data_IF_553243280213
#
_entry.id   IF_553243280213
#
_cell.length_a   1.000
_cell.length_b   1.000
_cell.length_c   1.000
_cell.angle_alpha   90.00
_cell.angle_beta   90.00
_cell.angle_gamma   90.00
#
_symmetry.space_group_name_H-M   'P 1'
#
loop_
_entity.id
_entity.type
_entity.pdbx_description
1 polymer ?
#
# COMPACT_ATOMS: atom_id res chain seq x y z
N UNK A 1 19.78 -31.47 18.93
CA UNK A 1 19.94 -30.25 19.52
C UNK A 1 19.60 -29.10 18.39
N UNK A 2 18.30 -28.47 18.37
CA UNK A 2 17.96 -27.26 17.33
C UNK A 2 18.62 -25.72 18.07
N UNK A 3 19.24 -25.79 16.80
CA UNK A 3 19.98 -24.25 16.81
C UNK A 3 19.46 -23.50 17.10
N UNK A 4 19.29 -22.76 18.19
CA UNK A 4 18.32 -21.55 18.40
C UNK A 4 18.81 -20.40 17.41
N UNK A 5 18.17 -20.43 16.15
CA UNK A 5 19.01 -18.64 15.19
C UNK A 5 19.27 -17.35 16.16
N UNK A 6 19.80 -16.97 16.52
CA UNK A 6 19.72 -15.58 17.32
C UNK A 6 19.23 -14.74 16.40
N UNK A 7 18.82 -13.74 17.04
CA UNK A 7 18.23 -12.50 16.56
C UNK A 7 19.03 -11.68 16.23
N UNK A 8 19.33 -11.15 14.92
CA UNK A 8 19.59 -10.65 13.95
C UNK A 8 18.89 -9.92 13.06
N UNK A 9 19.01 -8.35 13.17
CA UNK A 9 18.05 -7.55 12.72
C UNK A 9 18.89 -7.28 11.16
N UNK A 10 19.97 -7.22 10.75
CA UNK A 10 20.79 -6.97 10.13
C UNK A 10 21.24 -8.29 9.08
N UNK A 11 20.69 -9.45 9.22
CA UNK A 11 21.02 -10.63 8.93
C UNK A 11 20.22 -10.54 7.32
N UNK A 12 20.78 -11.69 6.41
CA UNK A 12 20.47 -12.21 5.11
C UNK A 12 19.31 -13.64 5.01
N UNK A 13 19.46 -13.43 6.29
CA UNK A 13 18.14 -15.41 6.33
C UNK A 13 17.14 -14.81 7.12
N UNK A 14 16.22 -15.11 6.82
CA UNK A 14 14.83 -14.98 7.07
C UNK A 14 14.78 -14.75 8.01
N UNK A 15 14.95 -16.11 8.98
CA UNK A 15 14.84 -16.43 10.69
C UNK A 15 15.51 -15.88 11.50
N UNK A 16 16.76 -15.42 10.62
CA UNK A 16 17.04 -14.58 11.81
C UNK A 16 17.01 -13.25 12.05
N UNK A 17 16.44 -12.39 11.29
CA UNK A 17 15.63 -11.43 11.05
C UNK A 17 14.27 -10.82 11.35
N UNK A 18 13.80 -12.41 10.92
CA UNK A 18 12.18 -12.57 11.51
C UNK A 18 12.19 -13.54 12.42
N UNK A 19 12.79 -13.61 13.53
CA UNK A 19 13.22 -14.63 14.59
C UNK A 19 11.63 -14.83 15.40
N UNK A 20 11.78 -16.31 15.50
CA UNK A 20 10.28 -16.71 16.22
C UNK A 20 10.79 -16.59 17.52
N UNK A 21 11.82 -16.59 18.22
CA UNK A 21 11.91 -16.65 19.53
C UNK A 21 11.73 -15.33 19.71
N UNK A 22 12.07 -14.32 19.24
CA UNK A 22 12.21 -12.53 19.24
C UNK A 22 10.68 -12.47 19.38
N UNK A 23 9.56 -12.63 18.34
CA UNK A 23 8.36 -12.79 18.51
C UNK A 23 7.75 -13.30 19.92
N UNK A 24 8.17 -14.47 20.25
CA UNK A 24 7.40 -15.07 21.23
C UNK A 24 7.83 -14.13 22.85
N UNK A 25 9.01 -13.71 22.94
CA UNK A 25 9.41 -12.91 23.77
C UNK A 25 8.76 -11.36 24.15
N UNK A 26 8.88 -11.05 22.64
CA UNK A 26 7.66 -9.26 22.39
C UNK A 26 6.50 -9.74 23.01
N UNK A 27 5.94 -10.71 22.42
CA UNK A 27 3.88 -11.33 23.11
C UNK A 27 4.14 -10.98 24.61
N UNK A 28 4.65 -11.87 24.83
CA UNK A 28 5.18 -12.32 26.43
C UNK A 28 5.68 -11.02 27.43
N UNK A 29 6.25 -10.29 26.78
CA UNK A 29 6.67 -9.21 27.62
C UNK A 29 5.36 -7.80 27.53
N UNK A 30 4.81 -8.14 26.13
CA UNK A 30 3.13 -7.05 26.04
C UNK A 30 2.70 -7.86 26.89
N UNK A 31 2.30 -8.45 26.80
CA UNK A 31 0.90 -8.93 27.63
C UNK A 31 1.02 -9.10 29.37
N UNK A 32 2.87 -9.22 29.57
CA UNK A 32 2.70 -9.22 31.08
C UNK A 32 2.96 -7.36 31.86
N UNK A 33 3.11 -6.78 30.62
CA UNK A 33 3.06 -5.20 30.61
C UNK A 33 1.56 -4.12 29.96
N UNK A 34 0.68 -5.24 29.88
CA UNK A 34 -0.64 -4.54 29.36
C UNK A 34 -0.98 -3.44 30.05
N UNK A 35 -1.05 -3.52 31.42
CA UNK A 35 -1.79 -3.10 32.64
C UNK A 35 -0.82 -1.73 33.51
N UNK A 36 0.76 -1.79 32.80
CA UNK A 36 1.43 -0.91 33.27
C UNK A 36 1.50 0.22 32.89
N UNK A 37 -0.15 1.01 33.56
CA UNK A 37 -0.19 2.59 32.78
C UNK A 37 0.71 3.69 32.30
N UNK A 38 1.32 3.67 33.53
CA UNK A 38 2.80 4.91 33.61
C UNK A 38 3.57 4.29 32.42
N UNK A 39 3.94 3.27 32.35
CA UNK A 39 4.93 2.79 31.25
C UNK A 39 4.41 3.09 29.65
N UNK A 40 3.07 3.12 29.48
CA UNK A 40 2.52 2.99 28.57
C UNK A 40 2.03 4.84 28.02
N UNK A 41 1.96 5.34 29.40
CA UNK A 41 1.98 6.48 28.87
C UNK A 41 2.99 7.25 28.50
N UNK A 42 4.42 6.48 29.32
CA UNK A 42 5.99 7.04 28.34
C UNK A 42 6.25 6.70 27.33
N UNK A 43 5.49 5.30 26.87
CA UNK A 43 5.80 5.23 25.10
C UNK A 43 4.76 6.18 24.15
N UNK A 44 4.01 6.64 24.70
CA UNK A 44 3.14 7.61 23.86
C UNK A 44 3.47 8.68 23.75
N UNK A 45 4.84 9.02 25.01
CA UNK A 45 5.00 10.49 25.03
C UNK A 45 6.05 10.32 24.39
N UNK A 46 7.32 9.08 24.28
CA UNK A 46 8.25 9.07 23.00
C UNK A 46 7.81 9.04 21.85
N UNK A 47 6.39 8.36 21.95
CA UNK A 47 6.08 8.48 20.41
C UNK A 47 5.90 10.11 19.49
N UNK A 48 5.35 10.50 20.41
CA UNK A 48 5.03 12.10 19.91
C UNK A 48 5.71 12.84 19.65
N UNK A 49 7.47 12.29 19.93
CA UNK A 49 8.65 12.71 18.84
C UNK A 49 8.70 12.35 17.59
N UNK A 50 8.18 11.29 17.45
CA UNK A 50 8.43 10.92 16.04
C UNK A 50 9.25 10.33 15.26
N UNK A 51 10.07 9.65 16.25
CA UNK A 51 11.55 8.84 16.20
C UNK A 51 10.79 7.74 15.63
N UNK A 52 9.72 7.18 16.01
CA UNK A 52 9.66 5.92 15.70
C UNK A 52 9.33 5.11 17.15
N UNK A 53 8.89 3.58 17.06
CA UNK A 53 8.81 2.75 18.69
C UNK A 53 9.23 1.70 17.97
N UNK A 54 10.06 0.59 18.78
CA UNK A 54 10.58 -1.04 18.61
C UNK A 54 9.14 -1.71 17.81
N UNK A 55 9.61 -2.82 18.18
CA UNK A 55 8.35 -3.98 17.50
C UNK A 55 7.41 -4.30 18.73
N UNK A 56 8.83 -4.57 19.86
CA UNK A 56 8.48 -4.43 21.69
C UNK A 56 7.35 -3.52 22.02
N UNK A 57 8.22 -2.11 21.84
CA UNK A 57 6.89 -1.27 22.32
C UNK A 57 5.71 -1.14 22.00
N UNK A 58 5.56 -1.58 20.10
CA UNK A 58 4.22 -1.38 19.32
C UNK A 58 3.38 -2.22 19.70
N UNK A 59 4.00 -3.83 20.19
CA UNK A 59 3.53 -4.69 20.68
C UNK A 59 2.74 -4.55 21.87
N UNK A 60 3.66 -3.50 22.86
CA UNK A 60 2.58 -3.03 24.30
C UNK A 60 1.75 -1.93 23.71
N UNK A 61 1.75 -1.35 22.87
CA UNK A 61 1.12 -0.57 22.12
C UNK A 61 -0.49 -1.22 22.27
N UNK A 62 -0.04 -1.83 21.40
CA UNK A 62 -1.23 -3.28 20.35
C UNK A 62 -1.76 -3.82 21.62
N UNK A 63 -1.31 -4.09 22.74
CA UNK A 63 -1.86 -4.75 23.65
C UNK A 63 -2.83 -4.07 25.38
N UNK A 64 -2.74 -2.82 25.03
CA UNK A 64 -3.49 -2.00 25.64
C UNK A 64 -4.64 -1.73 25.45
N UNK A 65 -5.41 -1.88 26.42
CA UNK A 65 -6.68 -2.27 26.90
C UNK A 65 -7.59 -1.22 27.36
N UNK A 66 -6.78 -0.38 28.00
CA UNK A 66 -7.42 0.89 28.76
C UNK A 66 -8.01 2.47 27.85
N UNK A 67 -9.42 2.52 28.00
CA UNK A 67 -9.63 3.05 26.57
C UNK A 67 -9.42 3.86 27.01
N UNK A 68 -8.84 5.53 27.44
CA UNK A 68 -8.47 6.11 28.11
C UNK A 68 -6.93 6.20 27.00
N UNK A 69 -6.18 5.27 27.21
CA UNK A 69 -5.38 5.27 26.83
C UNK A 69 -5.32 4.93 25.48
N UNK A 70 -6.07 4.17 24.77
CA UNK A 70 -6.54 3.78 23.63
C UNK A 70 -6.91 4.84 22.96
N UNK A 71 -7.43 5.93 23.24
CA UNK A 71 -7.95 7.07 22.90
C UNK A 71 -6.90 7.95 21.94
N UNK A 72 -5.78 7.90 23.72
CA UNK A 72 -4.19 9.05 23.25
C UNK A 72 -3.84 8.06 22.60
N UNK A 73 -3.68 6.94 22.03
CA UNK A 73 -3.23 5.78 21.07
C UNK A 73 -3.34 6.58 19.58
N UNK A 74 -4.62 6.75 19.03
CA UNK A 74 -5.80 7.01 18.72
C UNK A 74 -5.61 8.46 18.02
N UNK A 75 -5.95 9.19 19.03
CA UNK A 75 -5.18 10.64 19.29
C UNK A 75 -3.44 11.20 18.06
N UNK A 76 -2.81 10.53 18.60
CA UNK A 76 -1.52 10.63 19.01
C UNK A 76 -1.08 9.93 17.18
N UNK A 77 -1.89 8.99 16.81
CA UNK A 77 -1.72 8.44 15.72
C UNK A 77 -2.19 9.44 14.40
N UNK A 78 -3.54 10.32 14.37
CA UNK A 78 -4.27 11.10 13.69
C UNK A 78 -3.15 12.32 13.55
N UNK A 79 -2.78 12.70 15.09
CA UNK A 79 -1.85 14.15 14.92
C UNK A 79 -0.25 13.62 13.71
N UNK A 80 0.33 12.43 14.05
CA UNK A 80 1.14 11.79 13.86
C UNK A 80 0.75 11.94 11.73
N UNK A 81 -0.18 11.31 12.02
CA UNK A 81 -0.56 11.37 10.22
C UNK A 81 -0.79 12.58 9.56
N UNK A 82 -1.07 13.97 10.34
CA UNK A 82 -1.85 15.10 9.46
C UNK A 82 0.02 15.92 9.19
N UNK A 83 1.13 15.66 10.48
CA UNK A 83 2.28 16.26 10.78
C UNK A 83 2.94 15.58 9.30
N UNK A 84 2.97 14.41 8.68
CA UNK A 84 3.53 14.08 7.10
C UNK A 84 3.14 13.88 6.19
N UNK A 85 1.61 13.92 6.20
CA UNK A 85 0.64 13.65 5.58
C UNK A 85 -0.12 14.34 5.13
N UNK A 86 -0.41 15.42 5.87
CA UNK A 86 -1.73 16.31 5.67
C UNK A 86 -2.80 15.87 5.97
N UNK A 87 -3.90 16.04 5.30
CA UNK A 87 -4.53 16.07 4.90
C UNK A 87 -5.34 15.37 3.33
N UNK A 88 -3.86 15.04 2.37
CA UNK A 88 -3.78 14.43 1.20
C UNK A 88 -3.94 12.94 1.28
N UNK A 89 -4.77 12.43 0.29
CA UNK A 89 -5.13 10.63 0.46
C UNK A 89 -4.29 10.42 -1.62
N UNK A 90 -3.35 9.62 -1.40
CA UNK A 90 -3.33 9.17 -2.73
C UNK A 90 -4.02 8.08 -3.45
N UNK A 91 -4.09 8.23 -4.63
CA UNK A 91 -4.98 7.56 -5.71
C UNK A 91 -4.23 6.49 -6.49
N UNK A 92 -4.95 5.14 -6.59
CA UNK A 92 -4.16 4.46 -7.33
C UNK A 92 -5.70 3.40 -7.84
N UNK A 93 -5.03 2.55 -8.84
CA UNK A 93 -6.16 1.80 -9.15
C UNK A 93 -5.27 0.05 -9.34
N UNK A 94 -5.35 -0.69 -8.61
CA UNK A 94 -4.78 -1.98 -9.82
C UNK A 94 -5.14 -2.66 -10.91
N UNK A 95 -4.13 -3.64 -11.70
CA UNK A 95 -4.61 -3.53 -12.84
C UNK A 95 -3.95 -5.22 -13.29
N UNK A 96 -5.01 -6.25 -13.12
CA UNK A 96 -4.90 -7.81 -13.41
C UNK A 96 -4.26 -7.80 -14.20
N UNK A 97 -2.77 -8.45 -14.98
CA UNK A 97 -2.82 -8.41 -15.89
C UNK A 97 -2.29 -10.19 -16.46
N UNK A 98 -2.95 -10.95 -15.65
CA UNK A 98 -2.68 -12.34 -15.28
C UNK A 98 -3.18 -13.07 -14.44
N UNK A 99 -3.93 -14.09 -14.45
CA UNK A 99 -4.41 -14.94 -13.23
C UNK A 99 -4.15 -16.25 -13.24
N UNK A 100 -3.13 -16.15 -14.24
CA UNK A 100 -2.25 -18.05 -14.23
C UNK A 100 -1.12 -17.93 -13.50
N UNK A 101 -1.35 -19.16 -12.43
CA UNK A 101 -0.48 -19.05 -10.93
C UNK A 101 -0.50 -20.68 -11.18
N UNK A 102 1.23 -20.86 -10.71
CA UNK A 102 1.50 -22.21 -10.46
C UNK A 102 1.84 -22.62 -8.56
N UNK A 103 1.14 -21.94 -7.92
CA UNK A 103 1.07 -21.59 -6.41
C UNK A 103 -0.25 -22.47 -6.01
N UNK A 104 -0.31 -23.15 -4.99
CA UNK A 104 -1.06 -23.78 -3.88
C UNK A 104 -1.68 -22.81 -2.81
N UNK A 105 -1.28 -21.75 -3.08
CA UNK A 105 -2.21 -20.86 -1.59
C UNK A 105 -3.84 -20.66 -1.47
N UNK A 106 -4.05 -20.88 -0.37
CA UNK A 106 -5.01 -22.15 0.41
C UNK A 106 -6.05 -20.63 0.19
N UNK A 107 -5.39 -19.63 0.32
CA UNK A 107 -6.33 -18.39 0.40
C UNK A 107 -6.67 -17.77 -0.58
N UNK A 108 -6.10 -17.75 -1.50
CA UNK A 108 -6.49 -16.65 -2.88
C UNK A 108 -6.72 -18.18 -4.18
N UNK A 109 -7.67 -17.56 -4.84
CA UNK A 109 -8.72 -17.87 -6.10
C UNK A 109 -7.65 -18.42 -7.33
N UNK A 110 -6.83 -18.07 -7.15
CA UNK A 110 -5.50 -17.94 -8.40
C UNK A 110 -4.65 -19.33 -8.05
N UNK A 111 -5.21 -20.17 -7.33
CA UNK A 111 -4.26 -21.06 -7.13
C UNK A 111 -4.25 -21.94 -7.60
N UNK A 112 -3.22 -23.18 -7.91
CA UNK A 112 -3.24 -24.01 -9.49
C UNK A 112 -4.30 -25.16 -9.25
N UNK A 113 -4.93 -25.56 -8.23
CA UNK A 113 -6.05 -26.90 -7.98
C UNK A 113 -6.90 -26.21 -8.42
N UNK A 114 -7.66 -24.70 -8.30
CA UNK A 114 -8.73 -23.75 -8.41
C UNK A 114 -8.92 -24.41 -10.06
N UNK A 115 -10.42 -24.93 -10.29
CA UNK A 115 -10.53 -25.11 -11.72
C UNK A 115 -12.20 -24.60 -12.58
N UNK A 116 -12.52 -23.96 -12.03
CA UNK A 116 -13.53 -22.94 -11.71
C UNK A 116 -13.27 -21.86 -12.07
N UNK A 117 -12.31 -20.59 -11.63
CA UNK A 117 -12.33 -19.94 -12.09
C UNK A 117 -11.26 -19.40 -13.55
N UNK A 118 -12.07 -18.34 -14.50
CA UNK A 118 -11.55 -18.43 -15.67
C UNK A 118 -10.34 -18.41 -15.41
N UNK A 119 -9.30 -19.10 -16.38
CA UNK A 119 -7.79 -18.56 -16.66
C UNK A 119 -7.72 -17.30 -17.95
N UNK A 120 -7.06 -15.96 -17.49
CA UNK A 120 -7.10 -15.28 -18.25
C UNK A 120 -5.77 -14.67 -18.42
N UNK A 121 -4.95 -14.15 -19.58
CA UNK A 121 -3.90 -13.45 -19.50
C UNK A 121 -4.04 -12.38 -20.32
N UNK A 122 -3.69 -10.63 -20.26
CA UNK A 122 -4.04 -9.92 -20.81
C UNK A 122 -2.94 -9.41 -22.32
N UNK A 123 -3.46 -10.11 -23.58
CA UNK A 123 -2.63 -9.64 -24.82
C UNK A 123 -1.96 -7.94 -24.19
N UNK A 124 -1.39 -7.37 -25.14
CA UNK A 124 -0.83 -6.30 -25.20
C UNK A 124 -1.71 -5.23 -26.14
N UNK A 125 -2.26 -5.93 -26.33
CA UNK A 125 -3.75 -4.76 -26.67
C UNK A 125 -4.78 -5.03 -25.86
N UNK A 126 -5.03 -5.81 -25.01
CA UNK A 126 -6.44 -5.49 -24.04
C UNK A 126 -5.35 -5.12 -22.93
N UNK A 127 -4.32 -5.19 -22.84
CA UNK A 127 -3.74 -3.91 -21.83
C UNK A 127 -3.97 -2.52 -22.52
N UNK A 128 -3.81 -2.04 -23.40
CA UNK A 128 -4.19 -0.97 -23.77
C UNK A 128 -5.62 -0.56 -23.77
N UNK A 129 -6.25 -1.58 -24.43
CA UNK A 129 -7.77 -1.11 -23.81
C UNK A 129 -7.95 -1.19 -22.35
N UNK A 130 -7.66 -1.41 -21.71
CA UNK A 130 -7.72 -1.51 -19.79
C UNK A 130 -6.84 -0.03 -19.29
N UNK A 131 -6.09 0.33 -19.95
CA UNK A 131 -5.39 1.28 -19.63
C UNK A 131 -5.70 2.84 -20.20
N UNK A 132 -7.00 2.63 -21.60
CA UNK A 132 -7.44 3.77 -21.73
C UNK A 132 -8.57 3.77 -21.13
N UNK A 133 -9.49 2.62 -20.86
CA UNK A 133 -10.85 2.94 -19.85
C UNK A 133 -10.35 3.40 -17.81
N UNK A 134 -8.88 3.16 -17.54
CA UNK A 134 -8.90 3.72 -16.78
C UNK A 134 -8.05 4.92 -16.52
N UNK A 135 -7.39 5.85 -18.06
CA UNK A 135 -7.11 6.84 -18.26
C UNK A 135 -8.63 7.92 -18.63
N UNK A 136 -9.55 6.98 -18.78
CA UNK A 136 -11.18 7.80 -19.02
C UNK A 136 -11.71 7.91 -17.68
N UNK A 137 -11.39 7.38 -16.73
CA UNK A 137 -11.48 7.43 -14.81
C UNK A 137 -10.97 8.59 -14.62
N UNK A 138 -9.92 8.91 -14.74
CA UNK A 138 -8.68 9.92 -14.06
C UNK A 138 -7.90 8.91 -13.73
N UNK A 139 -7.48 8.05 -13.64
CA UNK A 139 -6.59 6.95 -12.98
C UNK A 139 -5.25 8.18 -13.81
N UNK A 140 -4.23 8.11 -12.67
CA UNK A 140 -2.56 8.21 -12.98
C UNK A 140 -1.76 7.39 -12.60
N UNK A 141 -2.34 6.40 -11.93
CA UNK A 141 -0.72 5.67 -10.95
C UNK A 141 -1.48 4.15 -10.97
N UNK A 142 -1.06 3.20 -11.13
CA UNK A 142 -1.23 1.64 -11.28
C UNK A 142 -0.83 0.99 -10.41
N UNK A 143 -1.02 -0.35 -10.18
CA UNK A 143 -0.33 -1.27 -9.10
C UNK A 143 -0.47 -2.52 -10.37
N UNK A 144 -0.02 -2.95 -10.37
CA UNK A 144 0.22 -4.12 -11.71
C UNK A 144 0.30 -5.35 -10.63
N UNK A 145 -0.91 -6.12 -11.10
CA UNK A 145 -1.20 -7.61 -10.25
C UNK A 145 -1.02 -8.96 -11.36
N UNK A 146 -0.32 -9.85 -11.25
CA UNK A 146 0.20 -10.75 -11.59
C UNK A 146 0.21 -12.30 -11.16
N UNK A 147 -0.20 -13.52 -11.31
CA UNK A 147 -0.03 -14.68 -10.82
C UNK A 147 1.33 -15.02 -10.97
N UNK A 148 1.83 -15.90 -10.33
CA UNK A 148 3.43 -16.13 -10.50
C UNK A 148 3.15 -17.80 -11.54
N UNK A 149 3.55 -17.67 -12.56
CA UNK A 149 3.47 -18.64 -13.56
C UNK A 149 4.93 -18.32 -14.55
N UNK A 150 5.87 -18.71 -14.60
CA UNK A 150 7.25 -18.61 -15.41
C UNK A 150 7.01 -18.96 -16.84
N UNK A 151 6.07 -19.78 -17.06
CA UNK A 151 5.56 -19.67 -18.53
C UNK A 151 4.25 -18.84 -19.06
N UNK A 152 3.45 -18.10 -18.31
CA UNK A 152 2.56 -16.99 -19.20
C UNK A 152 2.66 -15.73 -18.71
N UNK A 153 3.75 -15.98 -17.30
CA UNK A 153 4.30 -14.81 -16.93
C UNK A 153 5.33 -14.53 -16.67
N UNK A 154 6.19 -14.82 -17.40
CA UNK A 154 7.62 -14.53 -17.72
C UNK A 154 7.99 -13.15 -17.16
N UNK A 155 9.25 -12.41 -17.13
CA UNK A 155 9.06 -11.40 -16.68
C UNK A 155 9.59 -10.53 -17.77
N UNK A 156 9.79 -11.11 -18.98
CA UNK A 156 9.90 -9.92 -20.70
C UNK A 156 8.03 -9.65 -20.31
N UNK A 157 7.04 -10.40 -20.04
CA UNK A 157 5.87 -9.68 -20.47
C UNK A 157 5.38 -9.04 -19.69
N UNK A 158 6.04 -8.85 -18.18
CA UNK A 158 5.98 -7.89 -17.07
C UNK A 158 6.47 -6.71 -17.74
N UNK A 159 7.58 -6.49 -18.24
CA UNK A 159 8.27 -6.00 -18.53
C UNK A 159 8.10 -5.11 -20.01
N UNK A 160 7.44 -5.37 -20.89
CA UNK A 160 6.26 -5.09 -22.10
C UNK A 160 5.20 -4.32 -21.71
N UNK A 161 4.55 -5.42 -20.93
CA UNK A 161 3.53 -4.75 -20.14
C UNK A 161 3.68 -3.24 -19.48
N UNK A 162 4.39 -3.34 -18.86
CA UNK A 162 4.73 -1.57 -18.36
C UNK A 162 5.33 -0.43 -19.46
N UNK A 163 6.56 -1.00 -20.42
CA UNK A 163 6.33 -0.01 -21.76
C UNK A 163 5.34 0.23 -22.12
N UNK A 164 3.90 -1.01 -22.84
CA UNK A 164 2.81 -0.42 -23.57
C UNK A 164 2.42 0.34 -22.63
N UNK A 165 2.15 0.05 -21.33
CA UNK A 165 1.49 1.37 -20.39
C UNK A 165 1.61 2.54 -20.52
N UNK A 166 3.00 2.79 -20.10
CA UNK A 166 3.56 4.09 -20.26
C UNK A 166 3.65 5.10 -22.04
N UNK A 167 3.28 3.48 -22.41
CA UNK A 167 3.31 4.48 -24.35
C UNK A 167 1.70 4.81 -24.44
N UNK A 168 0.80 4.86 -23.70
CA UNK A 168 -0.60 5.36 -23.74
C UNK A 168 -0.69 6.75 -23.59
N UNK A 169 -1.23 7.64 -24.34
CA UNK A 169 -1.46 8.63 -24.17
C UNK A 169 -2.82 8.65 -24.81
N UNK A 170 -4.28 8.77 -23.97
CA UNK A 170 -5.41 9.20 -24.28
C UNK A 170 -6.08 10.45 -23.71
N UNK A 171 -6.68 11.29 -24.43
CA UNK A 171 -7.28 12.37 -24.49
C UNK A 171 -5.77 13.31 -23.38
N UNK A 172 -6.33 13.86 -22.43
CA UNK A 172 -5.62 14.22 -21.47
C UNK A 172 -4.74 13.47 -20.34
N UNK A 173 -5.42 11.94 -20.27
CA UNK A 173 -4.79 10.93 -19.71
C UNK A 173 -3.41 10.47 -19.61
N UNK A 174 -3.03 10.12 -18.95
CA UNK A 174 -1.50 9.54 -19.18
C UNK A 174 -1.25 8.37 -18.19
N UNK A 175 -0.72 7.00 -17.78
CA UNK A 175 -0.01 6.77 -16.44
C UNK A 175 0.87 7.23 -16.41
N UNK A 176 1.23 7.99 -14.94
CA UNK A 176 2.63 8.63 -14.85
C UNK A 176 3.65 7.73 -13.71
N UNK A 177 2.93 6.64 -13.31
CA UNK A 177 3.65 5.70 -12.15
C UNK A 177 2.68 4.33 -12.31
N UNK A 178 3.71 3.35 -12.53
CA UNK A 178 3.66 2.06 -12.54
C UNK A 178 3.90 1.45 -10.94
N UNK A 179 3.25 1.01 -10.25
CA UNK A 179 3.81 -0.07 -8.93
C UNK A 179 4.00 -1.50 -9.54
N UNK A 180 4.00 -2.35 -8.84
CA UNK A 180 4.60 -3.91 -9.30
C UNK A 180 4.40 -4.50 -8.03
N UNK A 181 3.07 -5.73 -8.26
CA UNK A 181 2.77 -6.25 -7.46
C UNK A 181 2.69 -7.64 -7.62
N UNK A 182 4.10 -8.14 -8.24
CA UNK A 182 4.68 -10.05 -8.75
C UNK A 182 5.15 -10.47 -7.63
N UNK A 183 5.42 -11.99 -7.81
CA UNK A 183 6.20 -12.71 -6.87
C UNK A 183 7.37 -12.37 -6.49
N UNK A 184 7.89 -13.05 -5.43
CA UNK A 184 9.19 -12.98 -5.47
C UNK A 184 10.38 -13.59 -6.35
N UNK A 185 11.10 -12.46 -6.56
CA UNK A 185 11.66 -13.03 -8.17
C UNK A 185 13.95 -13.02 -7.86
N UNK A 186 14.45 -12.56 -8.95
CA UNK A 186 15.92 -12.74 -8.47
C UNK A 186 16.33 -11.18 -8.62
N UNK A 187 17.64 -11.04 -7.80
CA UNK A 187 18.01 -9.59 -8.24
C UNK A 187 18.17 -8.62 -9.37
N UNK A 188 18.69 -9.78 -10.67
CA UNK A 188 18.67 -9.43 -11.87
C UNK A 188 17.41 -9.28 -12.15
N UNK A 189 15.80 -9.79 -12.22
CA UNK A 189 15.05 -9.28 -12.20
C UNK A 189 14.39 -8.17 -11.93
N UNK A 190 14.43 -8.15 -11.03
CA UNK A 190 14.52 -6.82 -10.06
C UNK A 190 15.31 -5.37 -10.02
N UNK A 191 16.80 -5.28 -10.94
CA UNK A 191 17.43 -4.56 -11.64
C UNK A 191 16.51 -4.07 -12.96
N UNK A 192 15.43 -5.18 -13.76
CA UNK A 192 15.18 -4.91 -14.94
C UNK A 192 13.94 -3.96 -14.42
N UNK A 193 13.50 -4.15 -13.49
CA UNK A 193 12.07 -3.57 -13.29
C UNK A 193 12.43 -2.24 -12.82
N UNK A 194 13.35 -2.15 -12.22
CA UNK A 194 13.71 -0.63 -11.93
C UNK A 194 14.26 -0.06 -13.20
N UNK A 195 15.15 -0.55 -14.05
CA UNK A 195 15.01 -0.23 -15.53
C UNK A 195 13.89 0.42 -16.34
N UNK A 196 13.25 -0.59 -15.68
CA UNK A 196 11.84 -0.31 -16.75
C UNK A 196 11.06 0.63 -15.94
N UNK A 197 11.10 1.42 -15.14
CA UNK A 197 10.38 2.82 -14.65
C UNK A 197 9.40 2.07 -13.43
N UNK A 198 9.38 1.16 -12.99
CA UNK A 198 8.56 0.89 -12.20
C UNK A 198 8.63 2.26 -10.81
N UNK A 199 7.74 2.17 -10.07
CA UNK A 199 7.69 3.14 -8.75
C UNK A 199 7.96 2.23 -7.47
N UNK A 200 7.19 1.52 -7.03
CA UNK A 200 7.24 0.53 -5.68
C UNK A 200 6.94 -0.52 -6.28
N UNK A 201 7.79 -1.85 -5.85
CA UNK A 201 7.79 -3.08 -5.55
C UNK A 201 7.31 -3.29 -4.77
N UNK A 202 5.93 -4.46 -4.77
CA UNK A 202 5.11 -4.71 -3.75
C UNK A 202 5.08 -5.90 -3.47
N UNK A 203 4.95 -6.46 -2.16
CA UNK A 203 4.93 -8.10 -1.93
C UNK A 203 4.36 -8.28 -0.57
N UNK A 204 3.24 -9.32 -0.04
CA UNK A 204 2.66 -9.38 0.75
C UNK A 204 3.28 -10.68 1.41
N UNK A 205 3.74 -10.32 2.87
CA UNK A 205 4.65 -11.86 3.35
C UNK A 205 3.54 -12.42 3.70
N UNK A 206 2.23 -12.33 3.60
CA UNK A 206 0.86 -13.02 3.58
C UNK A 206 0.26 -12.93 5.57
N UNK A 207 1.45 -13.88 5.92
CA UNK A 207 2.02 -14.16 7.53
C UNK A 207 3.41 -14.55 7.73
N UNK A 208 3.77 -14.28 9.03
CA UNK A 208 5.41 -14.19 9.32
C UNK A 208 5.50 -15.40 10.06
N UNK A 209 4.76 -16.10 10.62
CA UNK A 209 5.23 -17.47 11.01
C UNK A 209 5.20 -18.61 10.01
N UNK A 210 6.60 -19.13 9.91
CA UNK A 210 6.92 -20.11 8.89
C UNK A 210 6.40 -21.17 8.96
N UNK A 211 5.87 -21.87 10.38
CA UNK A 211 4.93 -23.19 10.00
C UNK A 211 2.96 -22.67 9.83
N UNK A 212 2.94 -21.38 9.53
CA UNK A 212 1.44 -21.33 9.17
C UNK A 212 2.01 -20.87 7.92
N UNK A 213 2.79 -20.07 6.86
CA UNK A 213 3.08 -19.80 6.36
C UNK A 213 3.40 -21.31 5.28
N UNK A 214 3.82 -22.08 5.32
CA UNK A 214 4.36 -23.42 4.90
C UNK A 214 3.03 -24.15 4.51
N UNK A 215 2.18 -23.91 5.99
CA UNK A 215 0.71 -24.53 5.64
C UNK A 215 0.05 -24.03 4.62
N UNK A 216 -0.26 -22.43 4.29
CA UNK A 216 -0.87 -21.97 4.11
C UNK A 216 -0.76 -22.32 2.21
N UNK A 217 1.05 -22.08 1.90
CA UNK A 217 1.60 -22.13 0.53
C UNK A 217 1.80 -23.69 0.16
N UNK A 218 1.42 -25.05 0.06
CA UNK A 218 1.55 -26.38 0.47
C UNK A 218 2.18 -26.38 -1.27
N UNK A 219 2.32 -26.13 -2.11
CA UNK A 219 2.86 -26.38 -3.49
C UNK A 219 3.30 -25.12 -4.31
N UNK A 220 4.18 -24.95 -4.96
CA UNK A 220 4.44 -24.14 -5.95
C UNK A 220 6.15 -23.24 -5.76
N UNK A 221 6.98 -22.16 -6.11
CA UNK A 221 7.40 -21.32 -5.94
C UNK A 221 7.59 -20.76 -4.45
N UNK A 222 6.10 -20.52 -4.08
CA UNK A 222 6.01 -19.24 -3.33
C UNK A 222 5.71 -20.29 -1.90
N UNK A 223 6.10 -21.79 -1.64
CA UNK A 223 6.28 -22.09 -1.14
C UNK A 223 7.47 -21.96 0.43
N UNK A 224 8.52 -21.85 -0.81
CA UNK A 224 9.73 -21.66 0.52
C UNK A 224 9.66 -19.65 0.86
N UNK A 225 9.54 -20.15 2.27
CA UNK A 225 9.16 -19.40 3.28
C UNK A 225 10.54 -17.83 3.39
N UNK A 226 11.68 -18.54 3.40
CA UNK A 226 13.03 -17.79 3.22
C UNK A 226 13.01 -17.17 1.95
N UNK A 227 13.13 -17.84 0.94
CA UNK A 227 13.43 -17.03 -0.53
C UNK A 227 11.78 -16.03 -0.36
N UNK A 228 10.65 -16.20 -0.34
CA UNK A 228 9.57 -14.86 -0.25
C UNK A 228 10.06 -14.14 0.83
N UNK A 229 10.28 -13.85 1.79
CA UNK A 229 9.92 -13.24 3.24
C UNK A 229 11.86 -12.25 2.68
N UNK A 230 12.64 -12.82 2.15
CA UNK A 230 14.22 -12.26 1.71
C UNK A 230 13.82 -11.40 0.37
N UNK A 231 12.72 -11.26 -0.21
CA UNK A 231 12.26 -10.78 -1.34
C UNK A 231 12.85 -9.42 -1.23
N UNK A 232 12.32 -8.41 -0.41
CA UNK A 232 12.67 -7.01 -0.41
C UNK A 232 14.55 -6.98 -0.30
N UNK A 233 14.97 -7.89 0.34
CA UNK A 233 16.62 -7.40 0.11
C UNK A 233 17.20 -7.53 -1.52
N UNK A 234 16.26 -8.51 -2.28
CA UNK A 234 16.80 -8.94 -3.14
C UNK A 234 16.59 -7.45 -4.01
N UNK A 235 15.07 -7.35 -3.83
CA UNK A 235 14.27 -6.00 -4.77
C UNK A 235 15.62 -4.88 -5.02
N UNK A 236 15.85 -4.66 -3.33
CA UNK A 236 16.64 -3.51 -2.83
C UNK A 236 18.18 -3.19 -3.57
N UNK A 237 18.93 -4.81 -3.72
CA UNK A 237 20.36 -4.94 -3.96
C UNK A 237 19.81 -5.22 -5.62
N UNK A 238 18.37 -5.00 -6.26
CA UNK A 238 18.86 -4.95 -7.53
C UNK A 238 18.91 -3.63 -7.96
N UNK A 239 19.10 -2.16 -6.90
CA UNK A 239 18.57 -1.15 -7.18
C UNK A 239 16.74 -0.59 -6.77
N UNK A 240 15.91 -1.12 -6.80
CA UNK A 240 14.61 -0.18 -6.40
C UNK A 240 14.70 0.28 -4.74
N UNK A 241 15.01 1.30 -4.93
CA UNK A 241 14.53 2.47 -3.90
C UNK A 241 13.40 2.33 -3.25
N UNK A 242 11.71 2.04 -3.34
CA UNK A 242 10.66 2.06 -2.83
C UNK A 242 10.35 0.85 -3.06
N UNK A 243 10.19 -0.35 -1.33
CA UNK A 243 9.66 -1.16 -1.47
C UNK A 243 8.61 -1.33 -0.75
N UNK A 244 7.39 -2.14 -0.32
CA UNK A 244 6.34 -2.06 -0.01
C UNK A 244 5.58 -3.66 0.41
N UNK A 245 5.64 -3.28 2.12
CA UNK A 245 5.43 -4.67 2.38
C UNK A 245 3.76 -4.72 3.05
N UNK A 246 3.58 -6.02 3.76
CA UNK A 246 2.49 -6.22 3.75
C UNK A 246 2.08 -7.92 4.75
N UNK A 247 0.76 -7.94 5.26
CA UNK A 247 0.48 -8.93 5.89
C UNK A 247 -0.91 -8.99 5.52
N UNK A 248 -1.27 -10.12 5.16
CA UNK A 248 -3.11 -10.33 4.87
C UNK A 248 -3.64 -10.98 6.65
N UNK A 249 -3.82 -9.87 7.03
CA UNK A 249 -4.47 -10.20 8.59
C UNK A 249 -5.91 -11.18 8.64
N UNK A 250 -5.98 -11.92 9.21
CA UNK A 250 -6.52 -13.41 9.20
C UNK A 250 -6.25 -14.94 9.08
N UNK A 251 -4.72 -14.48 8.37
CA UNK A 251 -4.28 -15.54 8.18
C UNK A 251 -3.37 -16.56 9.70
N UNK A 252 -2.77 -15.78 9.67
CA UNK A 252 -2.42 -16.08 11.71
C UNK A 252 -2.65 -15.18 12.35
N UNK A 253 -2.72 -15.60 13.74
CA UNK A 253 -3.13 -14.44 15.29
C UNK A 253 -2.16 -12.74 14.25
N UNK A 254 -3.12 -11.77 14.73
CA UNK A 254 -2.63 -10.79 13.93
C UNK A 254 -1.72 -10.45 15.31
N UNK A 255 -1.71 -11.01 16.41
CA UNK A 255 -0.17 -9.96 17.30
C UNK A 255 1.12 -10.67 16.90
N UNK A 256 1.26 -11.71 16.30
CA UNK A 256 2.05 -12.46 15.56
C UNK A 256 2.48 -12.05 14.78
N UNK A 257 1.74 -11.26 13.53
CA UNK A 257 2.00 -10.94 11.95
C UNK A 257 2.50 -9.31 12.41
N UNK A 258 1.66 -8.57 12.96
CA UNK A 258 1.60 -7.08 13.42
C UNK A 258 3.18 -7.22 14.06
N UNK A 259 3.94 -8.34 14.76
CA UNK A 259 5.51 -7.62 15.42
C UNK A 259 6.26 -8.24 14.55
N UNK A 260 5.87 -9.49 13.47
CA UNK A 260 7.05 -9.81 12.62
C UNK A 260 6.86 -8.70 10.99
N UNK A 261 5.74 -7.87 10.98
CA UNK A 261 5.52 -6.95 10.20
C UNK A 261 6.59 -5.37 10.47
N UNK A 262 6.30 -5.19 11.51
CA UNK A 262 7.49 -4.35 12.13
C UNK A 262 9.45 -4.62 12.24
N UNK A 263 9.35 -5.93 12.83
CA UNK A 263 10.39 -6.02 12.55
C UNK A 263 11.40 -6.45 10.81
N UNK A 264 10.24 -7.11 10.23
CA UNK A 264 10.75 -6.86 8.72
C UNK A 264 11.12 -4.75 8.36
N UNK A 265 9.81 -4.41 8.62
CA UNK A 265 10.33 -2.72 8.70
C UNK A 265 11.73 -2.29 9.43
N UNK A 266 12.19 -2.76 10.54
CA UNK A 266 13.27 -2.40 11.17
C UNK A 266 14.22 -3.47 11.09
N UNK A 267 14.52 -4.46 9.86
CA UNK A 267 15.18 -4.90 9.48
C UNK A 267 15.35 -4.13 7.95
N UNK A 268 14.70 -3.84 7.38
CA UNK A 268 15.22 -3.29 5.92
C UNK A 268 15.84 -1.45 6.44
N UNK A 269 15.25 -1.06 7.41
CA UNK A 269 15.79 0.40 8.10
C UNK A 269 17.68 0.14 8.86
N UNK A 270 17.38 -1.08 9.08
CA UNK A 270 18.84 -1.30 9.52
C UNK A 270 19.73 -1.61 8.93
N UNK A 271 19.25 -2.43 7.56
CA UNK A 271 20.18 -2.98 6.65
C UNK A 271 20.79 -1.94 5.51
N UNK A 272 19.68 -1.40 5.34
CA UNK A 272 19.50 -0.45 4.01
C UNK A 272 19.41 0.91 3.94
N UNK A 273 19.41 1.35 5.58
CA UNK A 273 19.39 2.77 6.10
C UNK A 273 17.68 3.64 5.73
N UNK A 274 16.92 2.65 5.33
CA UNK A 274 15.57 3.20 4.81
C UNK A 274 15.03 1.79 4.86
N UNK A 275 13.69 2.48 5.86
CA UNK A 275 12.21 1.55 6.12
C UNK A 275 11.52 0.93 4.87
N UNK A 276 10.36 0.56 4.61
CA UNK A 276 9.60 0.22 3.46
C UNK A 276 8.85 2.03 3.36
N UNK A 277 8.65 1.74 2.03
CA UNK A 277 8.52 3.27 1.19
C UNK A 277 6.39 2.85 1.60
N UNK A 278 6.17 2.26 1.53
CA UNK A 278 4.52 1.96 2.02
C UNK A 278 4.35 0.95 3.13
N UNK A 279 3.32 0.27 3.80
CA UNK A 279 3.03 -0.79 4.44
C UNK A 279 1.41 -1.19 4.37
N UNK A 280 1.22 -2.45 3.56
CA UNK A 280 -0.09 -2.71 3.36
C UNK A 280 -1.09 -3.61 4.31
N UNK A 281 -2.20 -3.27 4.82
CA UNK A 281 -2.86 -3.88 6.01
C UNK A 281 -4.20 -4.70 5.56
N UNK A 282 -3.80 -5.18 4.16
CA UNK A 282 -5.29 -6.11 3.78
C UNK A 282 -6.12 -7.32 5.00
N UNK A 283 -7.08 -7.27 5.02
CA UNK A 283 -7.98 -8.25 5.85
C UNK A 283 -8.25 -9.66 4.98
N UNK A 284 -8.11 -10.49 5.36
CA UNK A 284 -8.97 -12.01 4.37
C UNK A 284 -10.57 -11.52 4.03
N UNK A 285 -10.46 -11.76 3.02
CA UNK A 285 -11.96 -11.00 1.88
C UNK A 285 -12.35 -12.61 1.43
N UNK A 286 -14.04 -13.03 1.18
CA UNK A 286 -14.01 -14.03 0.17
C UNK A 286 -13.52 -14.01 -1.06
N UNK A 287 -13.42 -15.10 -1.87
CA UNK A 287 -13.39 -14.94 -3.54
C UNK A 287 -13.78 -16.15 -3.89
N UNK A 288 -13.44 -16.48 -5.38
CA UNK A 288 -14.16 -17.81 -5.74
C UNK A 288 -13.31 -18.92 -5.12
N UNK A 289 -13.96 -19.55 -5.17
CA UNK A 289 -13.79 -21.32 -3.94
C UNK A 289 -12.69 -20.79 -2.67
N UNK A 290 -12.91 -19.46 -2.14
CA UNK A 290 -12.19 -19.10 -1.16
C UNK A 290 -13.50 -18.49 -0.24
N UNK A 291 -14.03 -19.55 0.94
CA UNK A 291 -14.80 -18.94 2.26
C UNK A 291 -13.61 -18.09 2.84
N UNK A 292 -13.88 -16.97 3.60
CA UNK A 292 -13.48 -16.04 4.61
C UNK A 292 -13.95 -16.29 6.20
N UNK A 293 -14.58 -17.27 6.29
CA UNK A 293 -15.21 -18.02 7.20
C UNK A 293 -14.48 -19.09 7.71
N UNK A 294 -13.46 -19.85 6.52
CA UNK A 294 -12.79 -20.82 7.19
C UNK A 294 -11.49 -20.38 7.96
N UNK A 295 -11.04 -18.76 7.65
CA UNK A 295 -10.22 -18.13 8.86
C UNK A 295 -10.47 -18.07 9.58
N UNK A 296 -9.81 -18.51 11.21
CA UNK A 296 -10.02 -18.51 12.64
C UNK A 296 -9.83 -17.47 12.59
N UNK A 297 -8.60 -16.59 12.79
CA UNK A 297 -8.07 -15.79 12.75
C UNK A 297 -8.56 -14.27 12.07
N UNK A 298 -9.62 -13.98 11.93
CA UNK A 298 -10.35 -12.42 11.42
C UNK A 298 -10.68 -12.03 12.18
N UNK A 299 -10.21 -10.49 12.41
CA UNK A 299 -9.91 -9.31 13.18
C UNK A 299 -11.44 -8.37 13.04
N UNK A 300 -11.71 -7.95 13.98
CA UNK A 300 -12.65 -6.83 14.63
C UNK A 300 -12.56 -5.71 13.34
N UNK A 301 -12.94 -4.63 13.22
CA UNK A 301 -12.89 -3.19 13.09
C UNK A 301 -12.27 -2.72 13.95
N UNK A 302 -12.49 -3.06 15.14
CA UNK A 302 -11.71 -2.47 16.62
C UNK A 302 -10.43 -2.64 16.44
N UNK A 303 -9.90 -4.15 16.57
CA UNK A 303 -8.76 -4.56 16.58
C UNK A 303 -8.03 -4.32 14.99
N UNK A 304 -8.73 -3.93 13.79
CA UNK A 304 -7.95 -3.23 12.62
C UNK A 304 -7.95 -2.01 12.42
N UNK A 305 -8.24 -1.29 13.69
CA UNK A 305 -8.09 0.45 13.89
C UNK A 305 -7.15 0.40 14.65
N UNK A 306 -7.24 -0.32 15.62
CA UNK A 306 -6.10 0.19 16.89
C UNK A 306 -4.65 -0.47 15.77
N UNK A 307 -4.60 -1.63 14.97
CA UNK A 307 -3.10 -2.10 14.34
C UNK A 307 -2.87 -1.13 13.34
N UNK A 308 -3.79 -0.16 12.73
CA UNK A 308 -3.65 0.82 11.75
C UNK A 308 -3.01 2.15 12.82
N UNK A 309 -3.82 2.15 13.78
CA UNK A 309 -2.77 3.16 14.58
C UNK A 309 -1.94 3.18 15.51
N UNK A 310 -1.61 2.11 15.29
CA UNK A 310 -0.01 1.68 16.30
C UNK A 310 0.67 1.60 15.12
N UNK A 311 0.68 0.71 13.72
CA UNK A 311 1.65 0.96 12.95
C UNK A 311 1.68 2.28 12.23
N UNK A 312 0.92 3.49 12.29
CA UNK A 312 1.65 5.20 12.37
C UNK A 312 2.43 5.56 13.07
N UNK A 313 2.14 5.41 14.06
CA UNK A 313 3.16 5.50 15.72
C UNK A 313 4.51 4.65 15.44
N UNK A 314 4.20 3.75 15.50
CA UNK A 314 5.72 2.66 15.70
C UNK A 314 6.77 3.05 14.28
N UNK A 315 5.74 3.12 12.85
CA UNK A 315 7.01 3.56 11.53
C UNK A 315 5.74 5.38 11.09
N UNK A 316 6.76 6.62 11.69
CA UNK A 316 5.70 7.59 11.51
C UNK A 316 5.54 8.05 9.71
N UNK A 317 6.70 7.64 9.22
CA UNK A 317 6.83 8.24 7.79
C UNK A 317 6.25 7.32 6.83
N UNK A 318 6.55 6.21 6.88
CA UNK A 318 6.05 5.28 5.73
C UNK A 318 4.54 5.44 5.25
N UNK A 319 4.31 5.54 4.02
CA UNK A 319 2.87 5.51 3.36
C UNK A 319 2.13 3.78 3.96
N UNK A 320 0.69 4.57 4.23
CA UNK A 320 -0.12 3.18 4.67
C UNK A 320 -1.18 2.99 3.26
N UNK A 321 -1.58 1.99 3.13
CA UNK A 321 -2.49 1.44 2.18
C UNK A 321 -3.36 0.64 2.62
N UNK A 322 -4.33 1.11 2.02
CA UNK A 322 -5.79 0.07 2.12
C UNK A 322 -6.81 0.20 1.05
N UNK A 323 -7.34 -0.91 0.86
CA UNK A 323 -8.22 -1.75 -0.80
C UNK A 323 -9.14 -1.31 -0.73
N UNK A 324 -10.20 -1.33 -1.72
CA UNK A 324 -11.77 -1.46 -1.46
C UNK A 324 -12.15 -2.71 -1.57
N UNK A 325 -10.93 -3.73 -0.69
CA UNK A 325 -11.38 -5.26 -0.05
C UNK A 325 -12.00 -4.58 1.20
N UNK A 326 -12.00 -3.70 1.69
CA UNK A 326 -12.51 -2.83 2.95
C UNK A 326 -13.90 -2.48 2.66
N UNK A 327 -15.01 -2.12 3.63
CA UNK A 327 -16.65 -1.70 3.59
C UNK A 327 -15.75 -0.20 3.49
N UNK A 328 -16.51 1.10 3.29
CA UNK A 328 -16.50 1.85 3.01
C UNK A 328 -16.78 2.74 4.60
N UNK A 329 -17.29 2.19 5.69
CA UNK A 329 -16.94 2.68 7.35
C UNK A 329 -15.84 2.22 7.49
N UNK A 330 -15.05 1.07 7.66
CA UNK A 330 -13.97 0.54 8.07
C UNK A 330 -12.96 1.61 7.01
N UNK A 331 -13.02 1.83 5.88
CA UNK A 331 -11.74 2.51 5.05
C UNK A 331 -12.29 4.66 5.42
N UNK A 332 -13.20 4.52 6.09
CA UNK A 332 -13.81 6.16 7.17
C UNK A 332 -12.90 5.82 8.53
N UNK A 333 -12.68 5.06 9.21
CA UNK A 333 -12.22 4.86 10.53
C UNK A 333 -10.70 4.92 10.18
N UNK A 334 -10.27 4.41 9.87
CA UNK A 334 -8.59 4.06 9.25
C UNK A 334 -8.19 5.18 8.56
N UNK A 335 -8.78 5.56 7.69
CA UNK A 335 -8.30 7.07 6.68
C UNK A 335 -7.66 7.93 8.47
N UNK A 336 -8.40 8.68 9.05
CA UNK A 336 -7.97 9.45 9.81
C UNK A 336 -6.65 9.19 10.76
N UNK A 337 -6.82 7.73 10.98
CA UNK A 337 -6.01 7.26 11.93
C UNK A 337 -4.30 6.88 11.56
N UNK A 338 -4.33 6.55 10.17
CA UNK A 338 -2.83 6.50 9.37
C UNK A 338 -2.83 6.22 7.97
N UNK A 339 -4.27 5.71 7.09
CA UNK A 339 -4.38 5.43 5.85
C UNK A 339 -4.12 6.56 5.30
N UNK A 340 -2.76 6.41 4.23
CA UNK A 340 -2.37 8.04 3.25
C UNK A 340 -2.85 7.28 2.08
N UNK A 341 -3.16 6.19 1.25
CA UNK A 341 -3.15 5.80 0.15
C UNK A 341 -4.30 4.94 0.15
N UNK A 342 -5.21 5.19 -0.87
CA UNK A 342 -6.25 4.00 -1.37
C UNK A 342 -6.93 4.09 -2.57
N UNK A 343 -6.62 2.81 -2.78
CA UNK A 343 -7.33 2.29 -3.98
C UNK A 343 -9.07 2.82 -4.22
N UNK A 344 -9.20 3.45 -5.80
CA UNK A 344 -10.67 4.00 -6.16
C UNK A 344 -11.14 3.03 -7.16
N UNK A 345 -12.74 3.22 -7.70
CA UNK A 345 -13.10 2.38 -8.77
C UNK A 345 -12.32 1.10 -9.28
N UNK A 346 -12.11 0.82 -8.25
CA UNK A 346 -11.07 -0.78 -8.11
C UNK A 346 -12.03 -2.11 -8.97
N UNK A 347 -11.22 -2.60 -10.02
CA UNK A 347 -11.46 -3.59 -10.65
C UNK A 347 -10.54 -4.60 -10.08
N UNK A 348 -10.84 -5.92 -9.57
CA UNK A 348 -9.98 -7.30 -9.19
C UNK A 348 -9.45 -8.11 -10.45
N UNK A 349 -10.52 -8.34 -11.16
CA UNK A 349 -10.56 -9.39 -12.49
C UNK A 349 -9.34 -8.66 -13.73
N UNK A 350 -8.84 -9.93 -14.27
CA UNK A 350 -8.19 -9.62 -15.59
C UNK A 350 -9.39 -8.75 -16.60
N UNK A 351 -8.90 -7.88 -16.85
CA UNK A 351 -9.90 -7.27 -18.28
C UNK A 351 -11.36 -6.81 -17.75
N UNK A 352 -11.24 -6.34 -16.40
CA UNK A 352 -11.68 -5.97 -15.86
C UNK A 352 -12.65 -4.54 -16.15
N UNK A 353 -11.92 -3.59 -16.67
CA UNK A 353 -12.31 -2.13 -16.85
C UNK A 353 -12.33 -1.76 -18.27
N UNK A 354 -12.46 -2.31 -19.21
CA UNK A 354 -12.48 -2.11 -20.68
C UNK A 354 -14.09 -2.88 -21.10
N UNK A 355 -14.12 -3.82 -20.17
CA UNK A 355 -15.31 -4.80 -20.87
C UNK A 355 -16.13 -4.96 -19.59
N UNK A 356 -17.50 -5.37 -19.98
CA UNK A 356 -18.56 -5.88 -18.35
C UNK A 356 -18.22 -7.10 -18.33
N UNK A 357 -17.73 -7.52 -16.72
CA UNK A 357 -17.58 -8.90 -16.54
C UNK A 357 -18.79 -9.32 -16.51
N UNK A 358 -19.43 -10.73 -16.92
CA UNK A 358 -20.37 -11.71 -16.43
C UNK A 358 -20.03 -12.46 -15.75
N UNK A 359 -21.36 -12.69 -14.77
CA UNK A 359 -21.08 -13.55 -13.45
C UNK A 359 -20.32 -14.92 -13.71
N UNK A 360 -20.37 -15.34 -15.41
CA UNK A 360 -19.80 -16.71 -15.40
C UNK A 360 -18.64 -16.79 -15.85
N UNK A 361 -17.66 -15.31 -15.89
CA UNK A 361 -16.68 -15.09 -16.22
C UNK A 361 -15.78 -14.42 -15.43
N UNK A 362 -16.58 -14.43 -13.94
CA UNK A 362 -15.60 -13.59 -13.06
C UNK A 362 -14.11 -14.63 -12.45
N UNK A 363 -13.52 -13.31 -12.62
CA UNK A 363 -11.88 -13.90 -12.55
C UNK A 363 -11.42 -12.60 -11.57
N UNK A 364 -12.01 -12.19 -10.67
CA UNK A 364 -11.83 -11.05 -9.39
C UNK A 364 -10.71 -12.64 -8.50
N UNK A 365 -9.83 -11.58 -8.01
CA UNK A 365 -8.65 -12.19 -6.77
C UNK A 365 -9.48 -11.89 -5.64
N UNK A 366 -10.17 -11.37 -5.25
CA UNK A 366 -11.29 -10.95 -4.00
C UNK A 366 -12.64 -10.08 -4.43
N UNK A 367 -13.35 -10.42 -3.67
CA UNK A 367 -14.88 -9.40 -3.73
C UNK A 367 -14.73 -8.47 -3.13
N UNK A 368 -15.05 -7.22 -4.32
CA UNK A 368 -14.85 -6.03 -3.55
C UNK A 368 -15.89 -5.62 -2.57
N UNK A 369 -15.41 -4.98 -1.54
CA UNK A 369 -16.58 -4.54 -0.55
C UNK A 369 -16.94 -2.92 -0.83
N UNK A 370 -16.10 -1.97 -1.44
CA UNK A 370 -16.70 -0.77 -2.01
C UNK A 370 -16.36 -0.58 -3.20
N UNK A 371 -17.55 -0.99 -4.06
CA UNK A 371 -17.66 -0.54 -5.32
C UNK A 371 -18.04 0.33 -5.66
N UNK A 372 -17.81 1.54 -5.02
CA UNK A 372 -17.67 3.46 -5.75
C UNK A 372 -17.38 3.29 -7.01
N UNK A 373 -17.55 3.92 -7.84
CA UNK A 373 -16.38 4.74 -9.01
C UNK A 373 -15.55 5.65 -8.38
N UNK A 374 -14.34 6.13 -9.25
CA UNK A 374 -13.42 6.92 -8.77
C UNK A 374 -13.73 8.44 -8.78
N UNK A 375 -15.01 8.48 -8.94
CA UNK A 375 -15.56 9.88 -8.82
C UNK A 375 -16.60 10.52 -7.68
N UNK A 376 -17.21 9.28 -7.19
CA UNK A 376 -17.73 9.11 -5.64
C UNK A 376 -16.45 8.64 -4.40
N UNK A 377 -15.98 8.28 -4.94
CA UNK A 377 -14.81 8.11 -3.72
C UNK A 377 -14.26 9.06 -4.07
N UNK A 378 -13.76 10.27 -4.94
CA UNK A 378 -13.18 11.24 -4.82
C UNK A 378 -14.11 12.84 -3.89
N UNK A 379 -15.59 12.38 -4.49
CA UNK A 379 -16.29 13.15 -4.03
C UNK A 379 -16.36 12.97 -1.93
N UNK A 380 -16.72 11.84 -1.84
CA UNK A 380 -16.43 11.03 -0.52
C UNK A 380 -15.25 12.07 0.25
N UNK A 381 -13.83 12.02 -0.14
CA UNK A 381 -12.61 12.59 0.24
C UNK A 381 -12.89 13.74 0.64
N UNK A 382 -13.58 14.46 -0.79
CA UNK A 382 -13.67 15.94 -0.07
C UNK A 382 -14.91 16.47 0.71
N UNK A 383 -15.69 15.68 0.56
CA UNK A 383 -16.60 16.03 2.24
C UNK A 383 -15.85 15.31 3.32
N UNK A 384 -15.03 14.39 3.32
CA UNK A 384 -14.50 14.62 4.53
C UNK A 384 -13.18 15.24 4.87
N UNK A 385 -12.70 16.00 4.08
CA UNK A 385 -11.85 17.30 4.00
C UNK A 385 -10.29 16.75 3.47
N UNK A 386 -10.43 15.39 3.12
CA UNK A 386 -8.97 15.50 2.38
C UNK A 386 -8.89 15.86 0.97
N UNK A 387 -8.07 15.87 0.46
CA UNK A 387 -7.16 15.88 -1.03
C UNK A 387 -7.09 15.03 -1.66
N UNK A 388 -7.75 14.30 -2.49
CA UNK A 388 -7.36 13.20 -3.38
C UNK A 388 -6.34 13.54 -3.99
N UNK A 389 -5.31 12.96 -4.45
CA UNK A 389 -4.19 13.02 -4.93
C UNK A 389 -3.85 12.49 -5.74
N UNK A 390 -3.29 12.21 -7.01
CA UNK A 390 -2.92 11.59 -8.10
C UNK A 390 -1.35 11.89 -8.49
N UNK A 391 -0.73 12.96 -7.37
CA UNK A 391 0.48 12.78 -7.69
C UNK A 391 1.67 12.04 -8.12
N UNK A 392 2.07 11.86 -8.68
CA UNK A 392 3.63 11.39 -9.41
C UNK A 392 4.88 11.59 -9.40
N UNK A 393 4.75 12.64 -9.30
CA UNK A 393 6.10 13.38 -9.13
C UNK A 393 7.33 13.35 -8.07
N UNK A 394 7.27 12.48 -7.12
CA UNK A 394 8.48 11.58 -6.65
C UNK A 394 9.42 11.30 -7.33
N UNK A 395 8.47 10.00 -8.02
CA UNK A 395 9.60 8.95 -8.90
C UNK A 395 9.87 9.53 -9.44
N UNK A 396 9.50 10.52 -10.23
CA UNK A 396 9.90 11.63 -11.55
C UNK A 396 10.74 12.71 -11.35
N UNK A 397 11.31 13.01 -10.44
CA UNK A 397 12.00 14.05 -9.73
C UNK A 397 13.23 13.25 -9.15
N UNK A 398 13.41 11.90 -9.00
CA UNK A 398 14.47 11.49 -9.11
C UNK A 398 14.60 11.35 -7.30
N UNK A 399 12.95 11.54 -6.55
CA UNK A 399 12.74 11.31 -5.15
C UNK A 399 12.36 10.59 -4.21
N UNK A 400 13.04 9.85 -4.02
CA UNK A 400 13.17 7.94 -3.93
C UNK A 400 13.52 7.91 -3.27
N UNK A 401 13.89 6.16 -2.10
CA UNK A 401 14.16 5.86 -1.11
C UNK A 401 14.99 6.69 0.07
N UNK A 402 16.07 7.29 0.32
CA UNK A 402 16.33 7.59 1.53
C UNK A 402 16.16 9.46 1.10
N UNK A 403 16.59 9.91 0.10
CA UNK A 403 15.82 11.11 -0.58
C UNK A 403 14.34 11.52 0.07
N UNK A 404 13.65 10.33 -0.36
CA UNK A 404 12.62 10.78 -0.19
C UNK A 404 12.13 10.68 1.39
N UNK A 405 12.24 9.84 2.22
CA UNK A 405 12.73 9.88 3.77
C UNK A 405 12.79 10.89 4.42
N UNK A 406 14.13 11.36 3.66
CA UNK A 406 15.13 12.60 4.69
C UNK A 406 13.69 13.60 4.18
N UNK A 407 13.23 14.20 2.93
CA UNK A 407 12.41 15.25 2.71
C UNK A 407 11.14 15.08 3.24
N UNK A 408 10.89 14.03 4.02
CA UNK A 408 9.60 13.29 4.90
C UNK A 408 10.11 13.88 6.50
N UNK A 409 11.33 13.26 6.72
CA UNK A 409 11.30 13.81 8.24
C UNK A 409 11.61 15.00 8.71
N UNK A 410 12.23 15.56 7.43
CA UNK A 410 12.42 17.41 7.85
C UNK A 410 11.43 18.10 7.85
N UNK A 411 10.21 17.37 7.18
CA UNK A 411 8.81 17.84 7.16
C UNK A 411 8.80 18.86 5.39
N UNK A 412 9.88 19.43 5.10
CA UNK A 412 10.78 19.88 3.36
C UNK A 412 9.00 19.13 2.61
N UNK A 413 8.72 18.16 2.11
CA UNK A 413 7.96 17.32 1.53
C UNK A 413 6.85 18.08 1.55
N UNK A 414 6.35 18.47 2.88
CA UNK A 414 5.12 19.55 2.60
C UNK A 414 5.12 20.51 1.24
N UNK A 415 6.33 21.09 1.13
CA UNK A 415 6.57 22.16 -0.09
C UNK A 415 6.22 21.72 -1.21
N UNK A 416 6.16 20.52 -1.61
CA UNK A 416 6.39 19.58 -3.05
C UNK A 416 4.91 19.24 -2.83
N UNK A 417 4.25 18.11 -1.60
CA UNK A 417 3.56 17.16 -2.00
C UNK A 417 2.27 18.06 -2.26
N UNK A 418 1.81 19.16 -1.07
CA UNK A 418 0.44 19.70 -0.80
C UNK A 418 -0.02 20.96 -2.29
N UNK A 419 1.17 20.89 -2.92
CA UNK A 419 0.71 21.80 -4.09
C UNK A 419 0.75 20.99 -4.93
N UNK A 420 1.53 20.01 -5.42
CA UNK A 420 1.19 18.88 -6.31
C UNK A 420 0.29 17.82 -6.18
N UNK A 421 -0.73 18.05 -4.67
CA UNK A 421 -1.71 17.31 -4.49
C UNK A 421 -2.82 17.99 -4.87
N UNK A 422 -2.66 19.56 -5.05
CA UNK A 422 -4.07 20.21 -5.17
C UNK A 422 -3.82 20.79 -6.88
N UNK A 423 -2.77 20.48 -7.13
CA UNK A 423 -2.55 20.77 -8.92
C UNK A 423 -3.10 19.43 -9.75
N UNK A 424 -2.72 18.18 -9.29
CA UNK A 424 -3.46 16.97 -9.81
C UNK A 424 -4.68 17.04 -9.71
N UNK A 425 -5.16 17.39 -8.17
CA UNK A 425 -6.78 17.66 -8.02
C UNK A 425 -7.91 18.57 -9.25
N UNK A 426 -6.81 19.11 -9.36
CA UNK A 426 -7.72 20.62 -10.52
C UNK A 426 -7.03 19.57 -11.71
N UNK A 427 -6.26 19.29 -12.24
CA UNK A 427 -6.58 18.11 -13.36
C UNK A 427 -7.71 17.21 -13.46
N UNK A 428 -7.82 16.80 -12.15
CA UNK A 428 -9.08 15.65 -12.23
C UNK A 428 -10.42 16.22 -12.37
N UNK A 429 -9.93 17.24 -12.00
CA UNK A 429 -11.87 18.18 -11.90
C UNK A 429 -12.27 19.19 -12.98
N UNK A 430 -10.99 19.26 -13.98
CA UNK A 430 -11.09 19.83 -15.25
C UNK A 430 -11.44 18.47 -16.21
N UNK A 431 -11.02 17.33 -15.99
CA UNK A 431 -11.18 16.84 -17.41
C UNK A 431 -12.26 15.55 -17.22
N UNK A 432 -12.41 15.04 -15.73
CA UNK A 432 -13.13 13.79 -15.27
C UNK A 432 -14.61 13.68 -14.16
N UNK A 433 -14.23 15.40 -13.65
CA UNK A 433 -15.14 14.79 -12.46
C UNK A 433 -16.62 15.61 -12.73
N UNK A 434 -17.78 14.96 -11.68
CA UNK A 434 -19.46 15.49 -12.22
C UNK A 434 -19.02 16.99 -11.52
N UNK A 435 -20.20 17.12 -12.00
CA UNK A 435 -20.67 18.69 -11.37
C UNK A 435 -20.37 18.66 -9.68
N UNK A 436 -20.73 18.06 -9.54
CA UNK A 436 -20.44 18.27 -7.91
C UNK A 436 -19.48 17.66 -6.90
N UNK A 437 -18.61 17.11 -7.43
CA UNK A 437 -17.04 16.71 -7.46
C UNK A 437 -16.52 17.86 -7.77
N UNK A 438 -16.54 18.40 -9.02
CA UNK A 438 -16.19 19.73 -9.27
C UNK A 438 -16.25 21.38 -8.49
N UNK A 439 -17.42 21.61 -8.04
CA UNK A 439 -17.78 22.26 -7.05
C UNK A 439 -17.03 22.24 -5.42
N UNK A 440 -17.26 21.06 -5.07
CA UNK A 440 -16.70 20.75 -3.79
C UNK A 440 -14.78 20.84 -4.36
N UNK A 441 -14.21 20.30 -5.24
CA UNK A 441 -12.79 20.14 -5.23
C UNK A 441 -12.31 21.31 -5.20
N UNK A 442 -12.65 22.57 -5.97
CA UNK A 442 -12.29 23.49 -6.44
C UNK A 442 -12.86 24.93 -5.17
N UNK A 443 -13.57 24.54 -4.12
CA UNK A 443 -13.48 25.22 -2.76
C UNK A 443 -12.49 24.72 -1.86
N UNK A 444 -11.91 23.51 -1.68
CA UNK A 444 -10.99 23.03 -1.35
C UNK A 444 -9.80 23.00 -1.75
N UNK A 445 -9.64 23.51 -2.96
CA UNK A 445 -8.09 24.25 -3.62
C UNK A 445 -8.03 25.11 -3.58
N UNK A 446 -9.15 26.15 -3.11
CA UNK A 446 -9.11 27.56 -2.91
C UNK A 446 -8.78 27.74 -1.20
N UNK A 447 -9.35 27.43 -0.81
CA UNK A 447 -9.21 26.96 0.72
C UNK A 447 -7.32 26.61 1.24
N UNK A 448 -7.46 25.62 0.65
CA UNK A 448 -5.95 24.67 1.03
C UNK A 448 -5.04 25.67 0.69
N UNK A 449 -4.92 26.14 -1.24
CA UNK A 449 -4.03 27.00 -1.30
C UNK A 449 -3.65 28.52 -0.60
N UNK A 450 -4.21 28.84 -0.37
CA UNK A 450 -4.11 30.10 0.93
C UNK A 450 -3.28 29.41 2.50
N UNK A 451 -3.56 28.39 2.58
CA UNK A 451 -2.70 27.44 3.19
C UNK A 451 -1.28 26.99 3.49
N UNK A 452 -0.69 27.36 1.92
CA UNK A 452 1.00 27.01 1.58
C UNK A 452 1.71 27.76 2.11
N UNK A 453 2.43 27.70 3.36
CA UNK A 453 2.84 28.14 4.38
C UNK A 453 4.55 29.01 3.48
N UNK A 454 4.92 28.84 2.42
CA UNK A 454 5.82 29.51 2.05
C UNK A 454 4.99 30.29 0.31
N UNK A 455 5.13 31.34 0.62
CA UNK A 455 4.86 32.36 -0.17
C UNK A 455 5.07 32.29 -1.39
N UNK A 456 6.31 32.10 -1.96
CA UNK A 456 6.66 31.48 -3.25
C UNK A 456 5.98 30.08 -4.18
N UNK A 457 6.48 29.28 -3.56
CA UNK A 457 5.56 28.26 -3.77
C UNK A 457 4.22 28.06 -3.67
N UNK A 458 3.39 29.34 -2.84
CA UNK A 458 1.93 29.49 -3.07
C UNK A 458 2.04 30.37 -4.42
N UNK A 459 2.91 31.15 -5.02
CA UNK A 459 2.32 32.11 -6.14
C UNK A 459 2.69 31.33 -7.35
N UNK A 460 3.80 30.15 -7.30
CA UNK A 460 3.67 28.97 -8.49
C UNK A 460 2.52 27.89 -8.60
N UNK A 461 1.73 27.94 -7.27
CA UNK A 461 0.88 26.65 -7.34
C UNK A 461 -0.47 27.69 -8.05
N UNK A 462 -0.49 28.58 -7.28
CA UNK A 462 -1.88 29.69 -7.80
C UNK A 462 -1.84 29.63 -9.86
N UNK A 463 -0.38 30.00 -10.02
CA UNK A 463 -0.34 30.19 -11.77
C UNK A 463 -0.32 28.83 -12.29
N UNK A 464 0.35 27.76 -11.62
CA UNK A 464 0.04 26.41 -12.08
C UNK A 464 -1.56 26.03 -12.35
N UNK A 465 -2.40 26.25 -11.39
CA UNK A 465 -3.63 26.08 -11.29
C UNK A 465 -4.60 27.49 -12.07
N UNK A 466 -4.14 27.95 -12.77
CA UNK A 466 -4.48 29.06 -13.52
C UNK A 466 -4.68 27.97 -14.76
N UNK A 467 -3.01 27.90 -15.00
CA UNK A 467 -2.68 27.73 -16.18
C UNK A 467 -3.05 25.71 -16.35
N UNK A 468 -3.66 24.89 -15.72
CA UNK A 468 -4.18 24.17 -15.70
C UNK A 468 -5.78 24.67 -15.85
N UNK A 469 -6.45 25.21 -15.77
CA UNK A 469 -7.67 25.98 -15.90
C UNK A 469 -7.11 26.16 -17.66
N UNK A 470 -6.09 26.76 -18.30
CA UNK A 470 -6.25 27.06 -19.42
C UNK A 470 -5.59 25.99 -20.64
N UNK A 471 -5.92 24.27 -20.05
CA UNK A 471 -6.04 23.20 -20.58
C UNK A 471 -4.18 22.98 -20.23
N UNK A 472 -3.49 23.47 -20.07
CA UNK A 472 -2.40 23.09 -19.82
C UNK A 472 -2.66 21.48 -18.60
N UNK A 473 -1.20 20.64 -18.77
CA UNK A 473 -1.32 19.37 -17.78
C UNK A 473 -0.06 18.96 -17.01
N UNK A 474 0.17 18.33 -16.07
CA UNK A 474 1.09 17.82 -15.86
C UNK A 474 2.68 18.56 -15.24
N UNK A 475 1.74 19.62 -14.13
CA UNK A 475 2.95 20.32 -13.62
C UNK A 475 2.90 19.25 -12.43
N UNK A 476 4.96 19.57 -12.20
CA UNK A 476 5.26 18.98 -10.70
C UNK A 476 6.38 20.30 -10.06
N UNK A 477 6.28 20.46 -8.42
CA UNK A 477 7.43 20.98 -7.53
C UNK A 477 7.82 20.16 -7.29
#
# INVERSE_FOLDING_TARGET
>A
MSIYEVYNIKSRQAEEFINHQEILDTLEYAQANRNNRPFIESLIDKAALCQGLSHREAALLLECDEPELVQRIYHLAREIKRKFYGNRIVMFAPLYLSNYCVNGCVYCPYHAKNRTIPRKKLSQEEIRREVIALQDMGHKRLALEAGEDPRNNPIDYILESIRTIYSIHHKNGAIRRVNVNIAATTVENYRLLKEAGIGTYILFQETYSKEHYEALHPTGPKSNYAYHTEAMDRAMEGGIDDVGIGVLFGLNTYRYDFVGLLMHAEHLEAKFGVGPHTISVPRICSADDIDAGDFPNAISDEIFSKIVAVIRIAVPYTGMIISTRESQESRKKVLELGISQISGGSRTSVGGYAETELPENNSAQFDVSDTRTLDEVVNWLLELGYIPSFCTACYREGRTGDRFMSLVKSGQIANCCGPNALMTLKEYLEDYASEDTRRKGLELISKETERIPNPKIREIAIRNLKEISNGKRDFRL
#
